data_IF_928400306577
#
_entry.id   IF_928400306577
#
_cell.length_a   1.000
_cell.length_b   1.000
_cell.length_c   1.000
_cell.angle_alpha   90.00
_cell.angle_beta   90.00
_cell.angle_gamma   90.00
#
_symmetry.space_group_name_H-M   'P 1'
#
loop_
_entity.id
_entity.type
_entity.pdbx_description
1 polymer ?
#
# COMPACT_ATOMS: atom_id res chain seq x y z
N UNK A 1 4.37 19.85 25.84
CA UNK A 1 5.08 18.07 25.02
C UNK A 1 3.76 17.96 24.47
N UNK A 2 2.82 17.65 25.18
CA UNK A 2 1.79 17.18 24.36
C UNK A 2 1.35 17.44 22.62
N UNK A 3 1.64 18.76 22.44
CA UNK A 3 1.20 19.85 21.24
C UNK A 3 2.39 19.25 20.17
N UNK A 4 3.93 18.46 20.47
CA UNK A 4 4.33 18.48 19.70
C UNK A 4 4.56 16.95 19.35
N UNK A 5 4.16 16.27 19.68
CA UNK A 5 3.77 14.81 19.81
C UNK A 5 2.37 14.54 18.68
N UNK A 6 1.50 15.60 18.67
CA UNK A 6 0.35 15.68 17.77
C UNK A 6 1.12 16.36 16.50
N UNK A 7 2.02 17.09 16.44
CA UNK A 7 2.39 17.81 15.14
C UNK A 7 3.43 16.52 14.21
N UNK A 8 3.89 16.10 15.21
CA UNK A 8 4.64 14.44 14.35
C UNK A 8 3.47 13.55 14.12
N UNK A 9 2.57 13.54 14.66
CA UNK A 9 1.30 12.60 14.57
C UNK A 9 0.54 13.05 13.60
N UNK A 10 0.32 13.60 13.00
CA UNK A 10 -0.17 14.29 11.81
C UNK A 10 0.52 13.03 10.66
N UNK A 11 -0.14 12.04 11.12
CA UNK A 11 -0.58 11.42 10.02
C UNK A 11 -1.53 11.02 9.42
N UNK A 12 -1.40 11.46 8.20
CA UNK A 12 -2.68 11.23 7.68
C UNK A 12 -3.16 9.84 6.93
N UNK A 13 -4.17 9.19 8.27
CA UNK A 13 -4.22 7.74 8.34
C UNK A 13 -5.16 7.52 6.89
N UNK A 14 -4.53 7.55 5.44
CA UNK A 14 -5.06 7.32 4.30
C UNK A 14 -4.00 6.37 3.73
N UNK A 15 -3.45 5.46 4.41
CA UNK A 15 -2.78 4.19 3.79
C UNK A 15 -3.82 3.16 4.94
N UNK A 16 -3.21 1.63 4.13
CA UNK A 16 -3.76 0.69 4.84
C UNK A 16 -3.32 0.18 6.04
N UNK A 17 -4.56 -0.51 7.14
CA UNK A 17 -4.43 -0.91 8.08
C UNK A 17 -3.53 -1.96 8.21
N UNK A 18 -3.01 -2.53 7.13
CA UNK A 18 -1.93 -3.64 7.00
C UNK A 18 -0.40 -2.59 7.22
N UNK A 19 -0.21 -1.55 6.65
CA UNK A 19 0.29 -0.61 6.93
C UNK A 19 1.22 -0.40 8.15
N UNK A 20 0.45 -0.08 9.33
CA UNK A 20 0.64 0.50 10.43
C UNK A 20 0.63 -0.57 11.17
N UNK A 21 0.15 -1.91 10.99
CA UNK A 21 0.48 -3.02 12.14
C UNK A 21 1.92 -3.54 11.59
N UNK A 22 2.39 -3.39 9.80
CA UNK A 22 3.70 -4.01 9.49
C UNK A 22 4.90 -3.03 10.28
N UNK A 23 4.47 -1.43 10.37
CA UNK A 23 5.14 -0.99 11.06
C UNK A 23 5.52 -0.82 12.74
N UNK A 24 4.20 -1.24 13.40
CA UNK A 24 4.30 -1.68 15.08
C UNK A 24 5.02 -2.78 14.78
N UNK A 25 4.90 -3.64 13.81
CA UNK A 25 5.76 -5.25 14.34
C UNK A 25 7.14 -5.18 14.11
N UNK A 26 7.85 -4.19 13.34
CA UNK A 26 9.25 -3.76 12.95
C UNK A 26 9.68 -3.14 14.15
N UNK A 27 9.13 -2.06 14.63
CA UNK A 27 8.82 -1.05 15.51
C UNK A 27 9.47 -2.20 17.01
N UNK A 28 7.99 -3.28 17.46
CA UNK A 28 8.56 -4.12 18.23
C UNK A 28 9.86 -5.16 17.93
N UNK A 29 9.94 -5.69 16.95
CA UNK A 29 11.08 -6.55 16.63
C UNK A 29 12.57 -6.03 16.88
N UNK A 30 13.26 -4.30 16.31
CA UNK A 30 13.89 -3.48 16.62
C UNK A 30 14.25 -3.36 18.52
N UNK A 31 12.99 -3.37 18.77
CA UNK A 31 13.23 -2.76 20.48
C UNK A 31 13.74 -4.26 21.30
N UNK A 32 13.10 -5.24 20.65
CA UNK A 32 13.08 -7.09 20.91
C UNK A 32 14.73 -6.98 21.15
N UNK A 33 15.19 -6.87 19.97
CA UNK A 33 16.34 -7.17 19.23
C UNK A 33 17.54 -6.18 20.70
N UNK A 34 17.32 -4.92 20.47
CA UNK A 34 17.78 -3.88 21.37
C UNK A 34 17.76 -4.94 23.33
N UNK A 35 16.39 -4.95 23.48
CA UNK A 35 16.35 -5.43 24.97
C UNK A 35 17.20 -7.06 24.87
N UNK A 36 17.05 -7.83 23.72
CA UNK A 36 18.31 -9.03 24.09
C UNK A 36 19.39 -9.06 24.15
N UNK A 37 19.85 -7.25 23.55
CA UNK A 37 21.56 -7.67 23.78
C UNK A 37 21.67 -6.87 24.76
N UNK A 38 21.01 -6.20 25.54
CA UNK A 38 21.47 -5.23 26.56
C UNK A 38 21.16 -5.92 27.86
N UNK A 39 20.32 -7.21 27.98
CA UNK A 39 20.76 -7.95 29.17
C UNK A 39 20.99 -9.36 28.56
N UNK A 40 21.86 -9.63 27.78
CA UNK A 40 22.61 -10.64 27.41
C UNK A 40 21.74 -12.17 27.54
N UNK A 41 20.36 -11.66 26.90
CA UNK A 41 19.73 -13.08 26.90
C UNK A 41 19.44 -13.60 25.80
N UNK A 42 20.26 -13.72 24.99
CA UNK A 42 20.18 -14.31 23.17
C UNK A 42 20.06 -15.79 23.11
N UNK A 43 18.64 -15.98 23.59
CA UNK A 43 18.71 -17.33 23.28
C UNK A 43 18.04 -17.94 21.73
N UNK A 44 18.58 -18.89 20.81
CA UNK A 44 18.53 -18.77 19.70
C UNK A 44 16.90 -19.26 19.13
N UNK A 45 15.93 -19.07 20.59
CA UNK A 45 14.45 -18.92 20.26
C UNK A 45 13.62 -17.99 20.31
N UNK A 46 14.36 -16.76 21.18
CA UNK A 46 13.65 -15.48 21.41
C UNK A 46 14.31 -14.52 19.80
N UNK A 47 16.05 -15.25 19.17
CA UNK A 47 16.09 -14.51 18.43
C UNK A 47 15.13 -15.35 17.42
N UNK A 48 14.58 -16.34 16.75
CA UNK A 48 13.29 -17.17 15.80
C UNK A 48 12.36 -16.37 16.35
N UNK A 49 11.75 -15.81 17.47
CA UNK A 49 10.74 -15.15 17.14
C UNK A 49 10.70 -13.71 16.92
N UNK A 50 11.77 -13.15 17.11
CA UNK A 50 12.01 -11.14 16.97
C UNK A 50 12.15 -11.58 15.62
N UNK A 51 12.80 -12.80 14.62
CA UNK A 51 12.87 -12.82 12.79
C UNK A 51 11.40 -13.15 12.72
N UNK A 52 10.76 -14.21 12.79
CA UNK A 52 9.22 -14.32 13.00
C UNK A 52 8.47 -12.82 12.59
N UNK A 53 8.30 -12.36 13.81
CA UNK A 53 7.92 -11.32 13.92
C UNK A 53 8.05 -9.85 12.83
N UNK A 54 9.42 -9.42 12.79
CA UNK A 54 10.07 -8.83 11.77
C UNK A 54 9.74 -9.22 10.51
N UNK A 55 9.98 -10.46 9.76
CA UNK A 55 9.69 -10.63 8.95
C UNK A 55 8.09 -10.94 8.48
N UNK A 56 7.51 -11.02 9.25
CA UNK A 56 5.87 -10.58 9.37
C UNK A 56 5.61 -9.30 9.23
N UNK A 57 6.38 -8.44 9.98
CA UNK A 57 6.45 -7.03 9.19
C UNK A 57 6.34 -6.63 8.38
N UNK A 58 7.56 -6.61 7.77
CA UNK A 58 8.09 -6.83 6.47
C UNK A 58 6.77 -7.19 5.58
N UNK A 59 6.14 -8.37 5.71
CA UNK A 59 5.36 -9.25 4.31
C UNK A 59 4.24 -8.20 4.50
N UNK A 60 3.59 -7.46 5.39
CA UNK A 60 2.51 -6.26 5.83
C UNK A 60 2.36 -5.30 4.93
N UNK A 61 3.97 -4.69 5.52
CA UNK A 61 4.43 -3.33 4.03
C UNK A 61 4.26 -3.79 3.20
N UNK A 62 4.88 -5.15 2.77
CA UNK A 62 5.29 -5.24 1.53
C UNK A 62 3.47 -5.49 0.64
N UNK A 63 3.11 -6.12 1.02
CA UNK A 63 1.29 -6.23 0.88
C UNK A 63 1.20 -5.02 0.39
N UNK A 64 0.96 -4.11 1.51
CA UNK A 64 0.50 -2.92 1.50
C UNK A 64 0.84 -1.81 0.04
N UNK A 65 2.09 -1.70 0.18
CA UNK A 65 2.82 -1.15 -0.90
C UNK A 65 2.14 -1.61 -2.37
N UNK A 66 2.40 -2.87 -2.41
CA UNK A 66 1.82 -3.10 -3.64
C UNK A 66 0.34 -3.04 -3.70
N UNK A 67 -0.42 -3.47 -3.16
CA UNK A 67 -2.28 -2.80 -3.36
C UNK A 67 -2.08 -1.66 -3.22
N UNK A 68 -1.58 -0.82 -2.96
CA UNK A 68 -1.53 0.77 -2.90
C UNK A 68 -0.90 1.16 -5.04
N UNK A 69 0.49 0.71 -4.90
CA UNK A 69 0.75 0.44 -6.85
C UNK A 69 -0.63 0.25 -7.26
N UNK A 70 -0.79 -1.19 -7.17
CA UNK A 70 -1.90 -1.91 -7.86
C UNK A 70 -2.69 -0.78 -8.31
N UNK A 71 -3.62 -0.12 -7.04
CA UNK A 71 -4.91 1.08 -7.31
C UNK A 71 -4.39 1.78 -7.88
N UNK A 72 -2.97 2.59 -7.68
CA UNK A 72 -2.71 3.28 -8.69
C UNK A 72 -2.48 3.13 -10.28
N UNK A 73 -2.09 2.08 -10.92
CA UNK A 73 -1.91 1.04 -11.74
C UNK A 73 -3.45 1.36 -12.34
N UNK A 74 -4.56 0.84 -11.49
CA UNK A 74 -5.70 0.80 -11.96
C UNK A 74 -6.51 2.14 -12.18
N UNK A 75 -5.91 3.05 -12.06
CA UNK A 75 -6.20 4.28 -12.01
C UNK A 75 -6.06 5.11 -13.17
N UNK A 76 -4.41 4.96 -13.55
CA UNK A 76 -4.33 5.34 -14.48
C UNK A 76 -4.26 4.43 -15.68
N UNK A 77 -4.71 3.53 -15.24
CA UNK A 77 -5.26 2.84 -16.81
C UNK A 77 -6.70 3.21 -16.94
N UNK A 78 -8.01 3.36 -16.10
CA UNK A 78 -9.23 4.14 -16.58
C UNK A 78 -8.92 4.99 -16.76
N UNK A 79 -8.11 6.01 -16.58
CA UNK A 79 -7.80 7.22 -17.14
C UNK A 79 -7.63 7.23 -18.64
N UNK A 80 -6.49 6.51 -18.82
CA UNK A 80 -5.88 5.91 -20.43
C UNK A 80 -6.98 5.32 -21.58
N UNK A 81 -8.13 4.56 -20.88
CA UNK A 81 -8.99 3.85 -21.07
C UNK A 81 -10.28 5.15 -21.95
N UNK A 82 -10.57 6.03 -20.43
CA UNK A 82 -11.75 7.29 -20.99
C UNK A 82 -10.73 8.46 -22.26
N UNK A 83 -9.32 8.59 -22.09
CA UNK A 83 -9.20 9.49 -22.86
C UNK A 83 -9.20 8.57 -24.31
N UNK A 84 -8.67 7.26 -24.42
CA UNK A 84 -8.51 6.80 -25.98
C UNK A 84 -10.20 6.56 -26.41
N UNK A 85 -11.15 6.35 -25.54
CA UNK A 85 -12.02 6.51 -25.78
C UNK A 85 -13.23 7.68 -26.12
N UNK A 86 -12.94 8.82 -25.47
CA UNK A 86 -12.92 10.10 -25.63
C UNK A 86 -12.63 10.80 -27.57
N UNK A 87 -11.06 10.27 -27.71
CA UNK A 87 -10.57 10.15 -28.88
C UNK A 87 -10.79 9.70 -29.93
N UNK A 88 -11.48 8.42 -29.54
CA UNK A 88 -12.01 7.38 -30.96
C UNK A 88 -13.49 8.20 -31.54
N UNK A 89 -14.27 8.72 -30.16
CA UNK A 89 -15.49 9.45 -30.45
C UNK A 89 -15.59 10.57 -31.34
N UNK A 90 -14.03 11.55 -31.56
CA UNK A 90 -13.48 12.48 -32.25
C UNK A 90 -13.24 12.03 -33.78
N UNK A 91 -12.55 10.74 -34.00
CA UNK A 91 -11.99 10.23 -35.25
C UNK A 91 -13.63 9.57 -35.99
N UNK A 92 -14.46 9.27 -35.01
CA UNK A 92 -15.59 8.35 -35.91
C UNK A 92 -16.48 9.71 -36.67
N UNK A 93 -16.34 9.49 -38.23
CA UNK A 93 -17.18 10.26 -38.99
C UNK A 93 -18.69 10.11 -38.82
N UNK A 94 -19.16 10.94 -38.59
CA UNK A 94 -20.79 10.93 -37.97
C UNK A 94 -21.72 9.61 -39.12
N UNK A 95 -21.03 9.47 -40.22
CA UNK A 95 -21.94 8.58 -40.79
C UNK A 95 -22.12 7.14 -40.38
N UNK A 96 -21.07 6.88 -39.60
CA UNK A 96 -21.11 5.04 -38.96
C UNK A 96 -21.54 4.85 -37.54
N UNK A 97 -21.87 6.42 -36.78
CA UNK A 97 -22.79 6.00 -35.97
C UNK A 97 -24.25 5.92 -36.22
N UNK A 98 -24.92 5.78 -37.11
CA UNK A 98 -26.39 5.73 -37.70
C UNK A 98 -26.84 4.58 -37.61
N UNK A 99 -25.49 3.37 -38.17
CA UNK A 99 -25.44 1.74 -38.31
C UNK A 99 -25.83 0.62 -37.38
N UNK A 100 -25.19 1.65 -35.75
CA UNK A 100 -25.92 0.25 -35.04
C UNK A 100 -26.97 0.12 -34.53
N UNK A 101 -28.24 1.38 -34.40
CA UNK A 101 -29.44 1.38 -34.05
C UNK A 101 -30.26 0.96 -35.02
N UNK A 102 -29.89 -0.01 -35.84
CA UNK A 102 -30.83 -0.55 -36.86
C UNK A 102 -30.93 -2.28 -36.95
N UNK A 103 -30.14 -2.87 -35.64
CA UNK A 103 -29.75 -4.24 -35.61
C UNK A 103 -30.31 -4.44 -33.91
N UNK A 104 -31.01 -3.66 -33.54
CA UNK A 104 -32.19 -4.24 -32.22
C UNK A 104 -33.75 -4.02 -33.17
#
# INVERSE_FOLDING_TARGET
>A
MRNWVKKMFKVELNRDNNYYWGLILLQLSILSLVAYLVLDAYEPLAFLITFLICGWGFVLLWKSDNDLRFQMAQLKIEELESKVNHSRLFLLPAHLLKKDKKNQ
#
